data_IF_626314895293
#
_entry.id   IF_626314895293
#
_cell.length_a   1.000
_cell.length_b   1.000
_cell.length_c   1.000
_cell.angle_alpha   90.00
_cell.angle_beta   90.00
_cell.angle_gamma   90.00
#
_symmetry.space_group_name_H-M   'P 1'
#
loop_
_entity.id
_entity.type
_entity.pdbx_description
1 polymer ?
#
# COMPACT_ATOMS: atom_id res chain seq x y z
N UNK A 1 6.35 1.10 -11.24
CA UNK A 1 7.02 1.77 -12.54
C UNK A 1 7.18 0.65 -13.78
N UNK A 2 7.45 -0.23 -13.44
CA UNK A 2 7.72 -1.21 -14.51
C UNK A 2 7.06 -2.29 -14.70
N UNK A 3 5.39 -2.14 -14.03
CA UNK A 3 4.21 -3.28 -14.47
C UNK A 3 3.40 -2.32 -15.04
N UNK A 4 3.21 -1.65 -15.89
CA UNK A 4 2.02 -1.22 -16.93
C UNK A 4 3.52 -0.86 -18.00
N UNK A 5 4.44 -0.98 -18.23
CA UNK A 5 5.33 -0.74 -19.13
C UNK A 5 5.65 -2.44 -19.84
N UNK A 6 5.83 -3.24 -18.97
CA UNK A 6 5.69 -4.99 -18.93
C UNK A 6 4.88 -5.86 -19.49
N UNK A 7 3.36 -4.98 -18.60
CA UNK A 7 2.36 -5.87 -19.13
C UNK A 7 1.43 -4.89 -20.48
N UNK A 8 1.70 -3.50 -20.68
CA UNK A 8 0.91 -3.07 -21.98
C UNK A 8 1.66 -3.65 -23.32
N UNK A 9 3.12 -3.85 -22.82
CA UNK A 9 4.34 -3.77 -23.86
C UNK A 9 3.79 -5.67 -24.50
N UNK A 10 3.69 -6.56 -23.36
CA UNK A 10 3.34 -8.28 -23.89
C UNK A 10 1.82 -8.08 -23.78
N UNK A 11 1.34 -7.78 -23.25
CA UNK A 11 -0.41 -8.46 -22.74
C UNK A 11 -1.64 -7.45 -23.10
N UNK A 12 -0.69 -5.93 -23.56
CA UNK A 12 -1.94 -5.15 -24.64
C UNK A 12 -2.97 -4.46 -23.24
N UNK A 13 -3.61 -3.92 -23.82
CA UNK A 13 -4.32 -2.64 -23.03
C UNK A 13 -5.25 -3.25 -22.28
N UNK A 14 -6.68 -4.58 -22.71
CA UNK A 14 -7.27 -5.14 -21.81
C UNK A 14 -6.71 -5.62 -20.86
N UNK A 15 -5.45 -6.30 -20.76
CA UNK A 15 -4.49 -7.31 -19.44
C UNK A 15 -3.98 -5.59 -18.61
N UNK A 16 -3.96 -5.12 -18.79
CA UNK A 16 -3.53 -3.73 -18.12
C UNK A 16 -4.64 -3.20 -17.82
N UNK A 17 -5.87 -3.27 -18.37
CA UNK A 17 -6.81 -2.62 -17.59
C UNK A 17 -7.52 -3.68 -16.46
N UNK A 18 -7.08 -5.10 -16.79
CA UNK A 18 -7.62 -5.43 -14.57
C UNK A 18 -6.62 -5.80 -14.41
N UNK A 19 -5.35 -5.39 -14.27
CA UNK A 19 -4.26 -4.97 -13.50
C UNK A 19 -4.63 -4.18 -12.95
N UNK A 20 -4.73 -2.52 -13.53
CA UNK A 20 -5.14 -1.13 -12.94
C UNK A 20 -6.52 -1.58 -11.87
N UNK A 21 -7.67 -2.35 -12.07
CA UNK A 21 -8.75 -2.62 -11.37
C UNK A 21 -8.48 -2.83 -10.63
N UNK A 22 -7.74 -4.37 -10.26
CA UNK A 22 -7.18 -5.40 -9.69
C UNK A 22 -6.06 -4.82 -8.40
N UNK A 23 -5.39 -3.81 -9.19
CA UNK A 23 -4.17 -3.37 -7.64
C UNK A 23 -5.11 -2.47 -7.12
N UNK A 24 -5.97 -1.44 -7.81
CA UNK A 24 -6.80 -0.20 -6.67
C UNK A 24 -7.62 -0.98 -5.75
N UNK A 25 -8.50 -2.23 -6.11
CA UNK A 25 -9.70 -2.53 -5.16
C UNK A 25 -8.81 -3.49 -4.11
N UNK A 26 -7.65 -4.31 -4.25
CA UNK A 26 -6.66 -4.81 -3.21
C UNK A 26 -6.02 -4.05 -2.70
N UNK A 27 -5.27 -2.85 -3.39
CA UNK A 27 -4.87 -1.96 -2.35
C UNK A 27 -5.45 -1.12 -1.75
N UNK A 28 -6.03 -0.63 -1.78
CA UNK A 28 -6.96 0.58 -0.77
C UNK A 28 -7.17 -0.54 0.44
N UNK A 29 -7.58 -1.85 0.64
CA UNK A 29 -8.12 -2.90 1.80
C UNK A 29 -6.86 -2.31 2.50
N UNK A 30 -5.38 -2.75 1.74
CA UNK A 30 -4.35 -3.01 2.59
C UNK A 30 -3.90 -1.83 3.13
N UNK A 31 -4.00 -1.22 2.09
CA UNK A 31 -3.46 0.87 2.93
C UNK A 31 -4.56 1.12 3.98
N UNK A 32 -5.70 0.89 3.90
CA UNK A 32 -6.84 1.35 4.87
C UNK A 32 -6.21 0.34 6.26
N UNK A 33 -6.29 -1.02 6.11
CA UNK A 33 -5.47 -1.97 7.75
C UNK A 33 -4.53 -1.52 7.97
N UNK A 34 -3.71 -1.06 7.32
CA UNK A 34 -2.50 -1.32 7.63
C UNK A 34 -2.33 0.29 8.72
N UNK A 35 -2.86 1.16 7.79
CA UNK A 35 -3.11 2.82 8.52
C UNK A 35 -3.79 2.54 10.19
N UNK A 36 -4.97 2.00 9.68
CA UNK A 36 -6.03 1.96 10.85
C UNK A 36 -4.82 0.94 12.06
N UNK A 37 -4.32 -0.35 11.65
CA UNK A 37 -3.25 -0.89 12.53
C UNK A 37 -2.40 -0.03 13.44
N UNK A 38 -1.51 0.58 12.29
CA UNK A 38 -0.45 1.14 13.25
C UNK A 38 -0.79 2.63 13.78
N UNK A 39 -1.84 3.06 13.67
CA UNK A 39 -2.55 4.23 14.17
C UNK A 39 -2.78 4.13 15.28
N UNK A 40 -3.40 2.67 15.67
CA UNK A 40 -4.13 2.07 17.48
C UNK A 40 -3.15 1.38 17.78
N UNK A 41 -1.96 0.79 17.79
CA UNK A 41 -1.23 0.80 18.08
C UNK A 41 -0.29 2.26 18.95
N UNK A 42 0.08 2.96 18.04
CA UNK A 42 0.80 4.37 18.57
C UNK A 42 -0.37 5.23 19.56
N UNK A 43 -1.65 4.83 19.42
CA UNK A 43 -2.33 5.74 20.02
C UNK A 43 -2.36 4.94 21.66
N UNK A 44 -2.63 3.60 21.40
CA UNK A 44 -2.58 2.25 22.60
C UNK A 44 -1.35 2.91 23.50
N UNK A 45 -0.05 3.26 23.06
CA UNK A 45 1.51 3.48 23.43
C UNK A 45 1.12 4.86 24.31
N UNK A 46 0.41 5.65 23.12
CA UNK A 46 0.09 6.86 23.88
C UNK A 46 -0.61 6.78 24.99
N UNK A 47 -2.25 5.87 25.19
CA UNK A 47 -2.75 5.97 26.90
C UNK A 47 -2.23 5.41 27.67
N UNK A 48 -1.11 4.39 27.66
CA UNK A 48 -0.04 4.56 28.69
C UNK A 48 0.81 5.69 29.61
N UNK A 49 0.96 6.47 28.65
CA UNK A 49 1.66 7.72 29.36
C UNK A 49 0.53 8.55 30.14
N UNK A 50 -0.83 8.89 29.46
CA UNK A 50 -1.78 9.39 29.67
C UNK A 50 -2.38 8.64 30.89
N UNK A 51 -3.12 7.14 31.16
CA UNK A 51 -3.52 6.88 32.42
C UNK A 51 -2.40 5.99 32.88
N UNK A 52 -1.27 6.00 33.71
CA UNK A 52 -0.24 5.65 34.02
C UNK A 52 -0.83 4.85 35.24
N UNK A 53 -2.01 5.64 35.98
CA UNK A 53 -2.17 4.86 37.31
C UNK A 53 -3.06 3.38 36.89
N UNK A 54 -3.87 3.55 35.66
CA UNK A 54 -4.86 2.26 35.94
C UNK A 54 -3.87 0.94 34.90
N UNK A 55 -3.31 1.62 33.89
CA UNK A 55 -2.87 0.47 32.68
C UNK A 55 -1.35 0.31 33.25
N UNK A 56 -0.69 1.19 34.07
CA UNK A 56 1.06 0.34 34.45
C UNK A 56 1.58 1.72 34.31
N UNK A 57 2.59 2.10 34.75
CA UNK A 57 3.64 3.13 34.74
C UNK A 57 4.29 3.11 33.49
N UNK A 58 4.90 3.70 32.87
CA UNK A 58 6.39 3.82 31.99
C UNK A 58 7.55 2.74 32.19
N UNK A 59 7.64 1.59 31.35
CA UNK A 59 8.61 0.84 31.83
C UNK A 59 7.68 -0.60 32.77
N UNK A 60 6.79 -0.85 32.94
CA UNK A 60 6.08 -2.19 32.82
C UNK A 60 5.92 -2.79 31.59
N UNK A 61 5.96 -4.29 32.28
CA UNK A 61 5.45 -4.91 31.00
C UNK A 61 4.53 -4.47 29.79
N UNK A 62 3.15 -4.24 30.25
CA UNK A 62 2.07 -3.93 29.30
C UNK A 62 2.61 -3.15 28.59
N UNK A 63 3.72 -1.87 29.43
CA UNK A 63 3.86 -0.99 28.37
C UNK A 63 4.91 -1.00 27.34
N UNK A 64 5.77 -2.40 28.05
CA UNK A 64 6.48 -2.68 26.66
C UNK A 64 6.41 -3.40 25.61
N UNK A 65 5.20 -4.17 26.00
CA UNK A 65 4.49 -4.67 24.63
C UNK A 65 3.90 -3.24 23.78
N UNK A 66 3.12 -2.50 24.78
CA UNK A 66 2.50 -1.42 23.50
C UNK A 66 3.73 -0.63 22.56
N UNK A 67 5.12 -0.70 23.37
CA UNK A 67 6.32 0.06 22.66
C UNK A 67 6.67 -0.98 21.39
N UNK A 68 6.54 -2.02 21.49
CA UNK A 68 6.56 -3.07 20.22
C UNK A 68 5.66 -3.13 19.48
N UNK A 69 4.13 -3.26 19.59
CA UNK A 69 3.37 -2.53 18.77
C UNK A 69 3.59 -1.37 17.77
N UNK A 70 3.79 -0.42 18.77
CA UNK A 70 4.10 1.41 17.85
C UNK A 70 5.21 0.67 17.10
N UNK A 71 6.18 0.05 17.47
CA UNK A 71 7.55 -0.35 16.33
C UNK A 71 7.25 -0.91 15.10
N UNK A 72 5.86 -1.73 15.21
CA UNK A 72 5.66 -2.97 13.96
C UNK A 72 4.95 -1.76 13.44
N UNK A 73 4.13 -0.77 13.81
CA UNK A 73 3.25 0.02 13.15
C UNK A 73 3.08 0.84 12.39
N UNK A 74 4.66 1.64 12.82
CA UNK A 74 5.26 2.68 12.59
C UNK A 74 5.46 2.57 10.81
N UNK A 75 6.19 1.28 10.25
CA UNK A 75 6.60 1.28 9.38
C UNK A 75 5.49 0.74 8.47
N UNK A 76 4.19 0.30 9.26
CA UNK A 76 2.37 0.18 8.11
C UNK A 76 2.11 1.16 8.10
N UNK A 77 1.83 2.72 9.12
CA UNK A 77 0.84 3.69 8.53
C UNK A 77 2.10 4.69 8.48
N UNK A 78 3.35 4.87 8.38
CA UNK A 78 3.62 6.06 7.78
C UNK A 78 4.55 5.87 6.57
N UNK A 79 4.96 4.33 6.30
CA UNK A 79 5.64 4.44 5.14
C UNK A 79 4.88 3.25 3.82
N UNK A 80 3.88 2.23 4.67
CA UNK A 80 3.50 1.60 3.55
C UNK A 80 2.09 2.00 3.45
N UNK A 81 1.39 2.61 3.62
CA UNK A 81 0.53 3.54 3.51
C UNK A 81 0.40 5.07 2.31
N UNK A 82 1.58 5.22 2.75
CA UNK A 82 2.21 6.73 1.87
C UNK A 82 2.17 6.47 0.40
N UNK A 83 2.97 5.06 0.09
CA UNK A 83 3.77 4.48 -0.60
C UNK A 83 2.50 3.65 -1.67
N UNK A 84 1.31 3.10 -1.02
CA UNK A 84 0.48 2.88 -1.67
C UNK A 84 -0.60 3.26 -2.93
N UNK A 85 -1.11 4.06 -1.98
CA UNK A 85 -1.82 5.56 -2.70
C UNK A 85 -0.84 6.10 -3.90
N UNK A 86 -0.09 6.27 -3.95
CA UNK A 86 1.58 6.69 -4.40
C UNK A 86 1.44 5.22 -5.70
N UNK A 87 1.47 4.58 -5.30
CA UNK A 87 1.47 3.06 -6.44
C UNK A 87 0.72 3.54 -7.02
N UNK A 88 -0.54 3.05 -6.81
CA UNK A 88 -1.94 3.30 -7.30
C UNK A 88 -1.93 4.02 -8.69
N UNK A 89 -1.87 5.38 -7.72
CA UNK A 89 -1.80 6.76 -8.53
C UNK A 89 -0.74 6.79 -9.93
N UNK A 90 0.49 6.33 -9.43
CA UNK A 90 1.33 6.24 -10.52
C UNK A 90 1.45 5.40 -11.63
N UNK A 91 0.59 4.05 -11.31
CA UNK A 91 0.43 3.05 -12.64
C UNK A 91 -0.69 3.60 -13.02
N UNK A 92 -1.48 4.24 -12.72
CA UNK A 92 -2.79 4.63 -13.52
C UNK A 92 -2.37 5.86 -14.47
N UNK A 93 -1.56 7.15 -13.87
CA UNK A 93 -0.88 8.13 -14.93
C UNK A 93 -0.28 7.65 -15.74
N UNK A 94 0.77 6.23 -14.91
CA UNK A 94 1.96 5.98 -16.48
C UNK A 94 1.26 5.02 -17.22
N UNK A 95 0.47 4.10 -17.24
CA UNK A 95 -0.90 3.94 -18.13
C UNK A 95 -1.63 4.34 -19.18
N UNK A 96 -1.84 5.42 -18.79
CA UNK A 96 -2.45 6.75 -19.34
C UNK A 96 -1.66 7.59 -20.23
N UNK A 97 -0.60 8.00 -20.03
CA UNK A 97 0.78 8.53 -20.73
C UNK A 97 0.97 7.53 -21.55
N UNK A 98 1.70 6.10 -22.02
CA UNK A 98 1.52 5.15 -22.80
C UNK A 98 0.71 4.70 -23.41
N UNK A 99 -1.04 4.99 -23.26
CA UNK A 99 -2.04 4.58 -23.75
C UNK A 99 -1.81 4.80 -25.28
N UNK A 100 -1.66 5.54 -25.55
CA UNK A 100 -2.03 5.51 -27.18
C UNK A 100 -0.43 4.28 -27.54
N UNK A 101 0.19 4.45 -26.90
CA UNK A 101 1.80 3.54 -27.30
C UNK A 101 0.94 2.24 -27.52
N UNK A 102 0.40 1.60 -26.22
CA UNK A 102 0.54 -0.16 -25.55
C UNK A 102 -0.69 -0.26 -26.89
N UNK A 103 -1.74 0.81 -27.55
CA UNK A 103 -2.99 0.45 -28.21
C UNK A 103 -2.37 -0.01 -29.74
N UNK A 104 -1.17 0.82 -30.34
CA UNK A 104 -0.77 0.89 -31.49
C UNK A 104 0.26 -0.53 -31.36
N UNK A 105 1.56 -0.83 -30.39
CA UNK A 105 2.38 -1.27 -30.26
C UNK A 105 2.79 -2.75 -29.08
N UNK A 106 1.11 -2.38 -28.55
CA UNK A 106 1.73 -3.38 -27.38
C UNK A 106 0.84 -4.67 -28.35
N UNK A 107 0.47 -5.42 -27.12
CA UNK A 107 -0.02 -6.89 -27.26
C UNK A 107 1.14 -8.16 -28.20
N UNK A 108 2.44 -7.60 -27.51
CA UNK A 108 3.11 -8.28 -28.24
C UNK A 108 3.06 -10.11 -28.35
N UNK A 109 2.71 -10.24 -27.19
CA UNK A 109 2.57 -12.04 -27.17
C UNK A 109 1.52 -12.74 -27.64
N UNK A 110 -0.16 -11.99 -27.72
CA UNK A 110 -1.14 -12.34 -28.92
C UNK A 110 -0.83 -11.76 -30.17
N UNK A 111 0.04 -11.31 -30.49
CA UNK A 111 0.05 -10.87 -32.06
C UNK A 111 1.38 -11.65 -32.78
N UNK A 112 1.89 -12.47 -31.84
CA UNK A 112 3.30 -13.64 -32.27
C UNK A 112 2.53 -15.08 -32.13
N UNK A 113 2.06 -15.44 -31.28
CA UNK A 113 1.37 -17.02 -30.83
C UNK A 113 -0.26 -16.55 -31.11
#
# INVERSE_FOLDING_TARGET
MLTPLIVGIFFGVETLSGVLAGSLVSGVQIAISASNTGGAWGNAKKLYREHARSLGPKGSDPYKAAVIGDTIGDPLKDTSRSSLNILIKLMAVGSLVFASFFATHGGLLFKIF
#
